data_IF_443423216097
#
_entry.id   IF_443423216097
#
_cell.length_a   1.000
_cell.length_b   1.000
_cell.length_c   1.000
_cell.angle_alpha   90.00
_cell.angle_beta   90.00
_cell.angle_gamma   90.00
#
_symmetry.space_group_name_H-M   'P 1'
#
loop_
_entity.id
_entity.type
_entity.pdbx_description
1 polymer ?
#
# COMPACT_ATOMS: atom_id res chain seq x y z
N UNK A 1 -17.22 7.43 12.19
CA UNK A 1 -15.78 7.59 11.88
C UNK A 1 -15.49 7.51 10.49
N UNK A 2 -14.32 8.70 10.39
CA UNK A 2 -13.77 8.43 8.54
C UNK A 2 -12.55 7.73 9.07
N UNK A 3 -12.01 6.88 7.91
CA UNK A 3 -10.78 6.08 7.92
C UNK A 3 -10.14 7.05 7.31
N UNK A 4 -8.50 7.81 7.90
CA UNK A 4 -7.81 8.43 7.20
C UNK A 4 -6.39 7.95 6.68
N UNK A 5 -5.79 7.31 7.41
CA UNK A 5 -4.85 6.11 6.80
C UNK A 5 -5.17 4.72 6.67
N UNK A 6 -4.50 4.12 5.97
CA UNK A 6 -4.50 2.63 5.61
C UNK A 6 -3.23 2.03 5.04
N UNK A 7 -2.80 0.98 6.27
CA UNK A 7 -1.54 0.61 6.08
C UNK A 7 -2.17 -1.15 5.27
N UNK A 8 -1.10 -1.21 4.18
CA UNK A 8 -1.00 -2.74 3.35
C UNK A 8 -0.26 -3.47 3.73
N UNK A 9 -0.12 -4.79 4.56
CA UNK A 9 0.89 -5.14 4.81
C UNK A 9 0.95 -6.18 3.50
N UNK A 10 2.23 -6.44 2.86
CA UNK A 10 2.52 -7.60 1.90
C UNK A 10 2.11 -6.86 0.28
N UNK A 11 2.84 -6.55 -0.34
CA UNK A 11 2.09 -6.22 -2.10
C UNK A 11 2.42 -7.42 -2.83
N UNK A 12 1.62 -8.55 -2.23
CA UNK A 12 1.55 -9.52 -3.54
C UNK A 12 0.09 -9.16 -4.34
N UNK A 13 -0.33 -10.40 -5.43
CA UNK A 13 -1.61 -9.98 -6.09
C UNK A 13 -2.73 -9.36 -5.53
N UNK A 14 -3.04 -9.64 -4.10
CA UNK A 14 -4.27 -9.21 -3.23
C UNK A 14 -3.86 -7.83 -2.72
N UNK A 15 -2.38 -7.64 -2.61
CA UNK A 15 -1.90 -6.43 -1.95
C UNK A 15 -2.43 -5.34 -3.22
N UNK A 16 -1.48 -5.80 -4.13
CA UNK A 16 -1.69 -5.07 -5.44
C UNK A 16 -3.07 -4.23 -5.95
N UNK A 17 -4.08 -5.38 -5.84
CA UNK A 17 -5.32 -4.99 -6.27
C UNK A 17 -6.10 -4.15 -5.13
N UNK A 18 -5.78 -4.31 -4.12
CA UNK A 18 -6.53 -3.79 -2.71
C UNK A 18 -5.95 -2.43 -2.95
N UNK A 19 -4.69 -1.48 -3.40
CA UNK A 19 -4.02 -0.68 -3.40
C UNK A 19 -4.44 0.13 -5.04
N UNK A 20 -4.29 -0.81 -5.94
CA UNK A 20 -5.09 0.17 -7.48
C UNK A 20 -6.68 0.74 -6.80
N UNK A 21 -7.58 -0.61 -6.28
CA UNK A 21 -8.61 -0.11 -5.91
C UNK A 21 -8.75 1.11 -4.81
N UNK A 22 -8.30 0.95 -3.80
CA UNK A 22 -8.52 1.83 -3.40
C UNK A 22 -7.90 3.54 -3.32
N UNK A 23 -7.18 3.63 -4.42
CA UNK A 23 -6.53 4.91 -5.13
C UNK A 23 -7.60 5.27 -6.49
N UNK A 24 -8.04 4.01 -6.73
CA UNK A 24 -8.76 4.31 -7.53
C UNK A 24 -10.91 5.16 -6.77
N UNK A 25 -10.78 4.71 -5.79
CA UNK A 25 -11.83 4.64 -5.30
C UNK A 25 -12.13 5.72 -3.85
N UNK A 26 -10.60 5.90 -3.73
CA UNK A 26 -10.17 6.78 -2.86
C UNK A 26 -8.96 7.58 -2.72
N UNK A 27 -8.95 8.27 -3.46
CA UNK A 27 -7.53 9.09 -3.74
C UNK A 27 -6.69 9.72 -1.99
N UNK A 28 -7.83 10.50 -1.39
CA UNK A 28 -7.56 11.17 -0.57
C UNK A 28 -7.20 10.59 0.67
N UNK A 29 -7.31 9.21 0.64
CA UNK A 29 -6.97 8.45 1.98
C UNK A 29 -5.12 8.24 1.59
N UNK A 30 -4.70 8.13 2.97
CA UNK A 30 -2.89 8.24 2.72
C UNK A 30 -2.96 6.67 3.55
N UNK A 31 -2.18 5.90 2.31
CA UNK A 31 -2.13 4.60 1.95
C UNK A 31 -0.56 4.33 1.70
N UNK A 32 -0.61 3.71 3.07
CA UNK A 32 1.31 3.24 3.14
C UNK A 32 1.56 1.77 3.53
N UNK A 33 2.13 1.03 2.33
CA UNK A 33 2.77 -0.38 2.14
C UNK A 33 4.10 -0.78 3.10
N UNK A 34 3.72 -1.85 3.61
CA UNK A 34 4.63 -2.56 4.47
C UNK A 34 5.11 -3.63 3.93
N UNK A 35 6.49 -3.24 3.14
CA UNK A 35 7.01 -4.89 2.56
C UNK A 35 8.00 -4.86 2.96
N UNK A 36 8.73 -6.58 3.04
CA UNK A 36 10.18 -7.13 3.76
C UNK A 36 11.36 -6.69 2.54
N UNK A 37 11.00 -5.79 1.45
CA UNK A 37 12.04 -5.54 0.12
C UNK A 37 12.43 -6.63 -0.85
N UNK A 38 11.76 -8.65 -0.54
CA UNK A 38 12.46 -9.25 -0.67
C UNK A 38 11.12 -9.52 -1.92
N UNK A 39 11.35 -10.41 -3.07
CA UNK A 39 10.73 -10.63 -4.21
C UNK A 39 10.47 -9.40 -5.44
N UNK A 40 9.68 -10.34 -5.79
CA UNK A 40 9.77 -8.64 -7.48
C UNK A 40 8.94 -7.19 -7.07
N UNK A 41 9.33 -6.48 -7.56
CA UNK A 41 8.94 -5.11 -7.55
C UNK A 41 7.60 -4.91 -8.15
N UNK A 42 6.49 -4.64 -7.51
CA UNK A 42 5.47 -4.17 -8.47
C UNK A 42 5.18 -2.73 -8.89
N UNK A 43 4.59 -2.51 -10.02
CA UNK A 43 4.52 -1.14 -10.46
C UNK A 43 3.59 -0.34 -9.80
N UNK A 44 2.72 -1.20 -9.09
CA UNK A 44 1.96 -0.81 -8.25
C UNK A 44 2.18 0.32 -6.70
N UNK A 45 3.83 -0.24 -6.59
CA UNK A 45 3.95 0.54 -5.54
C UNK A 45 4.14 2.27 -5.68
N UNK A 46 4.08 2.74 -7.15
CA UNK A 46 4.19 4.11 -7.31
C UNK A 46 2.60 4.87 -7.17
N UNK A 47 1.91 4.12 -6.16
CA UNK A 47 0.44 3.79 -6.44
C UNK A 47 0.41 4.13 -4.49
N UNK A 48 1.30 3.80 -3.82
CA UNK A 48 1.57 4.05 -2.65
C UNK A 48 2.40 5.73 -2.06
N UNK A 49 1.38 6.31 -1.01
CA UNK A 49 2.10 7.63 0.21
C UNK A 49 3.27 7.31 0.57
N UNK A 50 3.45 6.03 0.99
CA UNK A 50 4.78 5.79 1.99
C UNK A 50 5.18 3.52 1.52
N UNK A 51 5.87 3.51 1.75
CA UNK A 51 6.60 2.71 1.36
C UNK A 51 7.54 2.46 2.64
N UNK A 52 7.49 1.55 3.61
CA UNK A 52 8.09 0.44 4.75
C UNK A 52 8.94 -1.02 4.68
N UNK A 53 9.46 -0.78 5.10
CA UNK A 53 10.10 -2.49 5.12
C UNK A 53 10.12 -3.34 6.54
N UNK A 54 9.58 -2.49 7.41
CA UNK A 54 9.74 -3.14 8.65
C UNK A 54 7.80 -2.56 9.21
N UNK A 55 7.51 -2.62 10.22
CA UNK A 55 6.10 -2.59 11.16
C UNK A 55 7.03 -1.61 12.09
N UNK A 56 8.06 -1.66 12.39
CA UNK A 56 8.56 -0.43 13.25
C UNK A 56 9.13 1.07 12.38
N UNK A 57 8.86 1.08 11.45
CA UNK A 57 9.02 2.49 10.93
C UNK A 57 8.18 3.34 10.23
#
# INVERSE_FOLDING_TARGET
MVVKHIAIIGLGSIGCRHLRILRELRPAINITVVRTGKGVKSEDEKLADKIVFSLDE
#
